data_IF_375529132495
#
_entry.id   IF_375529132495
#
_cell.length_a   1.000
_cell.length_b   1.000
_cell.length_c   1.000
_cell.angle_alpha   90.00
_cell.angle_beta   90.00
_cell.angle_gamma   90.00
#
_symmetry.space_group_name_H-M   'P 1'
#
loop_
_entity.id
_entity.type
_entity.pdbx_description
1 polymer ?
#
# COMPACT_ATOMS: atom_id res chain seq x y z
N UNK A 1 -4.67 4.45 8.75
CA UNK A 1 -5.31 2.83 8.60
C UNK A 1 -4.92 3.18 6.66
N UNK A 2 -4.21 2.22 6.18
CA UNK A 2 -3.92 2.20 4.95
C UNK A 2 -5.08 1.06 4.39
N UNK A 3 -5.70 1.47 3.88
CA UNK A 3 -6.49 0.55 3.28
C UNK A 3 -6.06 -0.07 1.50
N UNK A 4 -5.72 -1.11 1.42
CA UNK A 4 -5.84 -1.72 0.27
C UNK A 4 -7.14 -1.80 -0.87
N UNK A 5 -6.85 -1.31 -1.96
CA UNK A 5 -7.68 -1.08 -3.09
C UNK A 5 -8.32 -2.72 -3.44
N UNK A 6 -8.96 -3.43 -3.91
CA UNK A 6 -9.78 -4.28 -4.30
C UNK A 6 -8.96 -4.73 -5.15
N UNK A 7 -9.11 -4.11 -6.68
CA UNK A 7 -8.33 -4.31 -7.80
C UNK A 7 -6.78 -4.92 -7.65
N UNK A 8 -6.17 -3.79 -6.82
CA UNK A 8 -4.54 -4.16 -6.75
C UNK A 8 -4.35 -5.62 -5.88
N UNK A 9 -5.26 -6.08 -5.07
CA UNK A 9 -5.60 -7.18 -4.22
C UNK A 9 -5.88 -8.17 -5.04
N UNK A 10 -7.18 -8.13 -5.60
CA UNK A 10 -7.22 -9.64 -6.77
C UNK A 10 -6.10 -9.58 -7.93
N UNK A 11 -5.68 -8.52 -8.78
CA UNK A 11 -4.64 -8.56 -9.24
C UNK A 11 -3.15 -9.34 -9.44
N UNK A 12 -2.96 -8.92 -7.69
CA UNK A 12 -1.38 -9.33 -7.21
C UNK A 12 -1.78 -10.98 -7.39
N UNK A 13 -2.58 -11.43 -6.61
CA UNK A 13 -3.07 -12.69 -5.96
C UNK A 13 -3.30 -13.72 -7.36
N UNK A 14 -3.81 -13.15 -8.54
CA UNK A 14 -4.34 -13.91 -9.62
C UNK A 14 -2.97 -13.85 -10.56
N UNK A 15 -2.16 -13.12 -10.60
CA UNK A 15 -0.81 -13.30 -10.95
C UNK A 15 0.24 -13.82 -10.01
N UNK A 16 0.45 -13.65 -8.57
CA UNK A 16 1.68 -14.06 -8.02
C UNK A 16 1.07 -15.56 -7.33
N UNK A 17 -0.13 -15.44 -6.78
CA UNK A 17 -1.54 -16.77 -6.15
C UNK A 17 -1.18 -16.32 -4.87
N UNK A 18 0.02 -18.12 -3.59
CA UNK A 18 -0.27 -17.68 -2.47
C UNK A 18 0.87 -16.55 -1.57
N UNK A 19 2.34 -16.50 -2.60
CA UNK A 19 3.42 -14.88 -2.54
C UNK A 19 2.88 -13.96 -2.28
N UNK A 20 1.37 -13.57 -3.20
CA UNK A 20 0.90 -12.24 -3.82
C UNK A 20 -0.05 -12.06 -2.58
N UNK A 21 -1.15 -12.89 -2.25
CA UNK A 21 -2.25 -13.27 -0.74
C UNK A 21 -1.02 -12.25 0.10
N UNK A 22 -0.25 -12.99 0.46
CA UNK A 22 1.18 -13.09 2.02
C UNK A 22 1.15 -11.54 1.63
N UNK A 23 1.70 -10.94 0.70
CA UNK A 23 2.03 -9.45 0.30
C UNK A 23 1.21 -8.20 0.43
N UNK A 24 0.12 -8.93 -0.01
CA UNK A 24 -1.11 -7.61 -0.06
C UNK A 24 -1.24 -7.81 1.90
N UNK A 25 -1.41 -8.62 2.39
CA UNK A 25 -1.53 -8.89 3.69
C UNK A 25 -1.02 -8.10 4.87
N UNK A 26 0.26 -7.90 4.05
CA UNK A 26 1.39 -6.93 4.89
C UNK A 26 1.50 -5.38 4.65
N UNK A 27 1.12 -5.67 3.05
CA UNK A 27 1.41 -4.09 2.92
C UNK A 27 0.69 -2.73 3.68
N UNK A 28 -0.34 -2.58 4.43
CA UNK A 28 -0.81 -1.89 4.98
C UNK A 28 -0.10 -1.19 6.39
N UNK A 29 0.44 -2.44 7.16
CA UNK A 29 1.65 -2.51 8.02
C UNK A 29 3.18 -2.07 7.39
N UNK A 30 3.07 -2.16 6.64
CA UNK A 30 4.67 -1.84 5.94
C UNK A 30 4.84 -0.09 5.42
N UNK A 31 3.58 -0.36 4.84
CA UNK A 31 3.59 1.73 4.41
C UNK A 31 2.98 2.17 5.28
N UNK A 32 2.51 2.37 6.83
CA UNK A 32 2.24 2.81 7.79
C UNK A 32 3.58 3.30 8.71
N UNK A 33 4.67 1.63 8.66
CA UNK A 33 5.73 1.72 8.85
C UNK A 33 6.82 3.05 8.15
N UNK A 34 7.11 2.75 7.18
CA UNK A 34 7.78 3.71 5.77
C UNK A 34 7.44 5.08 6.10
N UNK A 35 5.88 5.40 6.32
CA UNK A 35 5.64 6.73 6.37
C UNK A 35 5.80 7.27 7.57
N UNK A 36 5.74 6.64 8.93
CA UNK A 36 6.06 7.13 10.21
C UNK A 36 7.67 7.19 10.54
N UNK A 37 8.40 6.26 9.65
CA UNK A 37 10.00 6.13 9.70
C UNK A 37 10.39 7.72 8.84
N UNK A 38 9.85 8.29 7.43
CA UNK A 38 10.35 9.30 6.87
C UNK A 38 9.32 10.64 7.19
N UNK A 39 8.53 10.29 8.51
CA UNK A 39 8.07 11.75 9.31
C UNK A 39 7.21 12.18 8.36
N UNK A 40 6.41 10.91 7.03
CA UNK A 40 5.14 11.58 6.43
C UNK A 40 3.99 11.31 7.16
N UNK A 41 2.69 12.22 6.59
CA UNK A 41 1.55 12.12 6.95
C UNK A 41 0.88 12.19 5.92
N UNK A 42 -0.49 10.95 5.42
CA UNK A 42 -1.09 11.01 4.81
C UNK A 42 -1.76 12.24 4.02
N UNK A 43 -2.23 12.83 2.74
CA UNK A 43 -2.41 13.71 2.15
C UNK A 43 -3.45 13.07 1.14
N UNK A 44 -4.42 12.43 1.31
CA UNK A 44 -5.65 11.96 0.26
C UNK A 44 -5.77 10.43 0.04
N UNK A 45 -6.57 10.24 -0.56
CA UNK A 45 -6.97 8.80 -1.34
C UNK A 45 -5.51 7.77 -1.57
N UNK A 46 -5.29 6.78 -0.90
CA UNK A 46 -4.99 5.64 -1.43
C UNK A 46 -5.05 5.00 -3.09
N UNK A 47 -4.02 5.39 -3.87
CA UNK A 47 -3.78 4.83 -5.38
C UNK A 47 -3.48 3.71 -5.44
N UNK A 48 -3.56 3.48 -6.91
CA UNK A 48 -3.12 1.77 -7.52
C UNK A 48 -2.39 1.82 -8.40
N UNK A 49 -1.22 1.12 -9.21
CA UNK A 49 -1.06 0.80 -10.47
C UNK A 49 -1.16 -0.84 -10.69
N UNK A 50 -1.01 -1.41 -11.65
CA UNK A 50 -0.78 -2.90 -11.23
C UNK A 50 -0.10 -3.75 -10.93
N UNK A 51 0.87 -3.30 -10.09
CA UNK A 51 1.57 -4.13 -9.42
C UNK A 51 1.91 -3.12 -7.95
N UNK A 52 1.39 -2.66 -7.94
CA UNK A 52 1.69 -1.47 -6.66
C UNK A 52 0.81 -0.59 -5.81
N UNK A 53 1.13 0.11 -4.23
CA UNK A 53 0.02 0.81 -4.31
C UNK A 53 1.04 1.73 -3.63
N UNK A 54 0.16 3.40 -4.39
CA UNK A 54 0.99 4.78 -4.12
C UNK A 54 -0.24 5.08 -2.87
N UNK A 55 0.50 5.93 -1.68
CA UNK A 55 0.34 6.79 -0.70
C UNK A 55 0.86 7.76 -0.97
N UNK A 56 -0.30 8.94 -1.40
CA UNK A 56 -0.44 10.53 -1.42
C UNK A 56 0.37 10.97 0.21
N UNK A 57 1.75 11.76 0.26
CA UNK A 57 1.76 12.30 1.60
C UNK A 57 2.48 13.30 1.58
N UNK A 58 2.16 14.32 2.70
CA UNK A 58 2.99 15.31 2.99
C UNK A 58 4.22 14.83 4.25
N UNK A 59 5.69 15.60 3.36
CA UNK A 59 6.28 15.91 4.69
C UNK A 59 6.32 17.11 5.60
N UNK A 60 6.04 16.96 6.63
CA UNK A 60 6.04 18.63 7.99
C UNK A 60 8.05 18.95 7.52
N UNK A 61 7.65 19.88 7.30
CA UNK A 61 9.00 20.91 7.58
C UNK A 61 9.66 21.10 8.58
#
# INVERSE_FOLDING_TARGET
MIVIPEALARGTVEREGAPGAVWIARLPALAEELMRRWECVPDGAVLHGGVGLVVPVLRPG
#
